data_IF_513869927073
#
_entry.id   IF_513869927073
#
_cell.length_a   1.000
_cell.length_b   1.000
_cell.length_c   1.000
_cell.angle_alpha   90.00
_cell.angle_beta   90.00
_cell.angle_gamma   90.00
#
_symmetry.space_group_name_H-M   'P 1'
#
loop_
_entity.id
_entity.type
_entity.pdbx_description
1 polymer ?
#
# COMPACT_ATOMS: atom_id res chain seq x y z
N UNK A 1 11.68 -8.04 -24.44
CA UNK A 1 12.69 -7.45 -23.32
C UNK A 1 11.41 -6.95 -22.31
N UNK A 2 11.24 -7.38 -21.37
CA UNK A 2 11.01 -6.88 -19.97
C UNK A 2 12.09 -5.19 -19.38
N UNK A 3 11.58 -4.42 -19.49
CA UNK A 3 12.45 -3.41 -18.52
C UNK A 3 11.78 -2.52 -17.34
N UNK A 4 12.17 -3.06 -16.49
CA UNK A 4 11.43 -2.61 -14.85
C UNK A 4 12.21 -0.96 -15.28
N UNK A 5 11.44 0.38 -15.49
CA UNK A 5 12.00 1.40 -14.64
C UNK A 5 12.15 1.52 -13.36
N UNK A 6 13.03 2.62 -13.31
CA UNK A 6 12.88 3.30 -11.73
C UNK A 6 11.48 4.32 -11.34
N UNK A 7 10.68 3.78 -10.74
CA UNK A 7 9.38 5.02 -10.14
C UNK A 7 9.17 5.89 -10.24
N UNK A 8 9.76 6.93 -11.41
CA UNK A 8 9.50 7.91 -11.95
C UNK A 8 8.62 8.28 -12.47
N UNK A 9 7.83 9.17 -12.12
CA UNK A 9 6.19 8.94 -13.03
C UNK A 9 5.96 10.12 -14.58
N UNK A 10 7.39 11.00 -14.57
CA UNK A 10 7.39 11.17 -15.56
C UNK A 10 7.79 9.96 -16.98
N UNK A 11 8.61 9.16 -16.29
CA UNK A 11 9.19 8.08 -17.40
C UNK A 11 7.77 7.23 -18.01
N UNK A 12 6.86 6.95 -17.15
CA UNK A 12 5.33 6.38 -17.37
C UNK A 12 4.92 6.98 -18.34
N UNK A 13 4.47 8.07 -18.02
CA UNK A 13 3.75 8.73 -19.12
C UNK A 13 4.47 9.14 -20.52
N UNK A 14 5.46 9.48 -20.40
CA UNK A 14 6.36 9.11 -22.24
C UNK A 14 6.31 8.18 -22.50
N UNK A 15 6.48 6.98 -21.97
CA UNK A 15 6.46 5.43 -22.54
C UNK A 15 5.40 5.30 -22.87
N UNK A 16 3.95 5.51 -22.35
CA UNK A 16 2.68 5.21 -22.86
C UNK A 16 2.46 5.88 -24.05
N UNK A 17 2.36 7.18 -24.23
CA UNK A 17 3.05 8.15 -25.33
C UNK A 17 2.92 7.43 -26.43
N UNK A 18 4.93 6.86 -26.30
CA UNK A 18 5.47 6.52 -27.81
C UNK A 18 4.97 5.22 -27.99
N UNK A 19 4.71 4.18 -27.11
CA UNK A 19 4.80 2.73 -27.56
C UNK A 19 3.47 1.81 -27.32
N UNK A 20 2.78 2.75 -27.00
CA UNK A 20 1.15 2.00 -26.95
C UNK A 20 1.12 0.77 -25.42
N UNK A 21 2.04 1.30 -24.86
CA UNK A 21 2.43 0.46 -23.70
C UNK A 21 1.17 0.45 -23.11
N UNK A 22 1.01 -1.35 -22.87
CA UNK A 22 -0.08 -1.68 -22.33
C UNK A 22 0.46 -1.39 -20.51
N UNK A 23 -0.93 -0.80 -19.56
CA UNK A 23 -0.49 -0.24 -18.28
C UNK A 23 -0.69 -1.96 -17.80
N UNK A 24 0.37 -2.58 -17.11
CA UNK A 24 0.43 -3.79 -16.53
C UNK A 24 0.38 -3.45 -15.42
N UNK A 25 -0.64 -3.57 -13.64
CA UNK A 25 -0.75 -3.00 -12.76
C UNK A 25 -0.17 -4.79 -11.86
N UNK A 26 0.57 -5.11 -11.69
CA UNK A 26 1.02 -6.27 -10.58
C UNK A 26 0.13 -6.09 -9.43
N UNK A 27 -0.17 -6.79 -8.68
CA UNK A 27 -1.14 -7.27 -7.69
C UNK A 27 -0.24 -6.89 -6.32
N UNK A 28 -0.45 -6.04 -5.38
CA UNK A 28 0.45 -6.38 -4.05
C UNK A 28 0.57 -7.46 -3.44
N UNK A 29 1.28 -8.02 -3.24
CA UNK A 29 1.47 -9.81 -1.86
C UNK A 29 0.12 -9.33 -1.00
N UNK A 30 -0.43 -10.73 -0.76
CA UNK A 30 -1.23 -10.97 -0.04
C UNK A 30 -0.93 -11.21 1.42
N UNK A 31 -1.66 -11.56 2.40
CA UNK A 31 -1.59 -12.01 4.01
C UNK A 31 -0.84 -13.72 3.35
N UNK A 32 -1.74 -14.38 2.63
CA UNK A 32 -1.09 -16.05 1.97
C UNK A 32 0.54 -15.89 1.64
N UNK A 33 0.41 -14.75 0.23
CA UNK A 33 1.96 -14.89 0.18
C UNK A 33 3.08 -14.95 1.27
N UNK A 34 2.72 -14.14 1.75
CA UNK A 34 3.71 -13.04 2.95
C UNK A 34 3.84 -14.60 4.00
N UNK A 35 2.79 -15.25 4.39
CA UNK A 35 2.55 -16.54 5.04
C UNK A 35 3.71 -17.00 4.72
N UNK A 36 3.20 -17.79 3.48
CA UNK A 36 4.41 -18.60 2.20
C UNK A 36 5.79 -17.85 2.45
N UNK A 37 6.47 -16.77 2.30
CA UNK A 37 7.39 -16.46 2.22
C UNK A 37 7.82 -16.54 3.73
N UNK A 38 7.58 -16.18 4.79
CA UNK A 38 7.83 -16.59 6.44
C UNK A 38 8.40 -18.07 6.57
N UNK A 39 7.37 -18.88 6.24
CA UNK A 39 7.33 -20.35 5.60
C UNK A 39 8.94 -20.71 5.25
N UNK A 40 8.93 -19.97 3.95
CA UNK A 40 10.31 -20.47 2.86
C UNK A 40 11.34 -20.11 3.88
N UNK A 41 10.98 -19.14 4.46
CA UNK A 41 12.64 -18.43 4.72
C UNK A 41 12.84 -18.89 5.85
N UNK A 42 11.87 -19.80 7.01
CA UNK A 42 12.16 -20.23 7.74
C UNK A 42 12.46 -22.03 7.55
N UNK A 43 12.28 -22.47 6.10
CA UNK A 43 12.68 -23.90 5.58
C UNK A 43 13.53 -24.78 6.27
N UNK A 44 13.04 -26.08 6.61
CA UNK A 44 14.14 -26.82 7.53
C UNK A 44 14.19 -26.40 9.06
N UNK A 45 13.85 -25.15 9.75
CA UNK A 45 13.73 -24.99 11.04
C UNK A 45 12.75 -25.44 11.72
N UNK A 46 12.70 -25.55 12.92
CA UNK A 46 11.41 -25.91 13.67
C UNK A 46 10.16 -25.22 13.50
N UNK A 47 9.08 -25.76 13.91
CA UNK A 47 7.69 -25.00 13.58
C UNK A 47 8.16 -24.01 14.20
N UNK A 48 8.20 -23.86 15.41
CA UNK A 48 7.96 -22.70 16.39
C UNK A 48 8.53 -21.54 15.70
N UNK A 49 10.10 -21.69 15.04
CA UNK A 49 10.91 -20.89 14.39
C UNK A 49 9.64 -20.00 13.26
N UNK A 50 8.76 -21.17 12.65
CA UNK A 50 7.99 -20.45 11.32
C UNK A 50 6.99 -20.00 11.91
N UNK A 51 5.98 -20.08 13.22
CA UNK A 51 5.63 -19.67 14.33
C UNK A 51 5.49 -18.21 14.20
N UNK A 52 6.93 -18.04 14.94
CA UNK A 52 7.59 -16.98 15.02
C UNK A 52 7.79 -16.00 14.27
N UNK A 53 8.16 -16.46 13.43
CA UNK A 53 8.39 -15.66 12.27
C UNK A 53 7.03 -15.00 11.72
N UNK A 54 5.85 -15.74 11.23
CA UNK A 54 4.76 -15.49 10.84
C UNK A 54 4.31 -14.62 12.08
N UNK A 55 3.95 -15.05 13.47
CA UNK A 55 3.55 -14.08 14.34
C UNK A 55 4.06 -12.43 14.49
N UNK A 56 5.35 -11.97 14.12
CA UNK A 56 5.74 -10.77 13.86
C UNK A 56 5.55 -10.49 12.35
N UNK A 57 5.65 -11.03 12.04
CA UNK A 57 5.52 -10.39 10.05
C UNK A 57 3.62 -10.36 10.21
N UNK A 58 2.67 -10.48 10.68
CA UNK A 58 1.57 -10.26 10.94
C UNK A 58 1.12 -9.18 11.47
N UNK A 59 1.91 -9.13 12.44
CA UNK A 59 1.80 -7.61 13.43
C UNK A 59 2.08 -6.77 12.63
N UNK A 60 2.91 -6.36 11.94
CA UNK A 60 3.65 -5.50 11.43
C UNK A 60 3.06 -5.35 10.09
N UNK A 61 2.42 -6.52 9.33
CA UNK A 61 1.45 -6.19 8.57
C UNK A 61 0.69 -5.59 8.23
N UNK A 62 -0.19 -5.58 9.56
CA UNK A 62 -1.65 -4.99 10.18
C UNK A 62 -1.61 -3.22 10.48
N UNK A 63 -0.17 -3.27 10.64
CA UNK A 63 0.05 -1.57 10.40
C UNK A 63 0.79 -1.26 9.52
N UNK A 64 1.57 -1.51 8.48
CA UNK A 64 2.02 -1.20 7.61
C UNK A 64 1.36 -2.09 6.26
N UNK A 65 0.94 -2.85 6.09
CA UNK A 65 0.22 -3.60 4.37
C UNK A 65 1.59 -4.66 4.63
N UNK A 66 1.45 -5.32 3.70
CA UNK A 66 1.90 -6.61 3.20
C UNK A 66 3.33 -6.66 2.15
N UNK A 67 3.82 -5.32 2.47
CA UNK A 67 5.02 -4.60 1.77
C UNK A 67 5.88 -5.87 2.29
N UNK A 68 7.17 -6.39 1.59
CA UNK A 68 8.45 -7.40 2.16
C UNK A 68 9.45 -6.22 2.92
N UNK A 69 9.52 -5.27 2.47
CA UNK A 69 10.78 -4.17 2.93
C UNK A 69 10.52 -3.83 4.01
N UNK A 70 9.06 -3.59 4.90
CA UNK A 70 8.99 -2.98 6.16
C UNK A 70 8.48 -4.10 6.95
N UNK A 71 7.67 -5.47 6.50
CA UNK A 71 7.77 -6.35 7.30
C UNK A 71 8.44 -7.21 8.05
N UNK A 72 9.44 -7.94 7.14
CA UNK A 72 10.71 -8.34 7.49
C UNK A 72 11.78 -7.76 8.04
N UNK A 73 12.21 -6.57 8.00
CA UNK A 73 13.35 -5.90 8.56
C UNK A 73 12.33 -5.05 9.82
N UNK A 74 13.04 -5.19 10.63
CA UNK A 74 12.80 -4.75 12.30
C UNK A 74 12.83 -2.87 12.07
N UNK A 75 14.22 -2.85 11.68
CA UNK A 75 14.51 -0.77 11.53
C UNK A 75 13.75 0.05 10.34
N UNK A 76 13.21 -0.98 9.52
CA UNK A 76 12.57 -0.82 8.37
C UNK A 76 11.13 -0.45 8.59
N UNK A 77 10.69 -1.60 9.75
CA UNK A 77 9.04 -1.25 10.25
C UNK A 77 8.99 -0.09 10.95
N UNK A 78 9.75 0.12 11.77
CA UNK A 78 9.67 1.57 12.96
C UNK A 78 10.05 2.71 12.05
N UNK A 79 10.54 2.96 11.33
CA UNK A 79 10.53 4.12 10.39
C UNK A 79 9.85 4.49 9.12
N UNK A 80 9.13 3.13 8.79
CA UNK A 80 8.04 3.49 8.14
C UNK A 80 7.15 3.73 8.52
N UNK A 81 6.97 2.61 10.09
CA UNK A 81 5.81 3.18 11.07
C UNK A 81 5.56 5.03 11.61
N UNK A 82 6.92 5.46 11.82
CA UNK A 82 7.10 6.84 11.99
C UNK A 82 6.87 7.84 10.76
N UNK A 83 7.29 7.42 9.93
CA UNK A 83 6.62 8.02 8.26
C UNK A 83 5.09 7.77 8.15
N UNK A 84 4.55 7.28 8.65
CA UNK A 84 3.05 6.56 8.26
C UNK A 84 2.35 7.58 9.15
N UNK A 85 2.84 7.66 10.85
CA UNK A 85 2.45 8.48 11.32
C UNK A 85 2.81 10.17 11.44
N UNK A 86 3.76 10.99 10.87
CA UNK A 86 4.07 11.88 10.55
C UNK A 86 2.45 12.01 8.83
N UNK A 87 2.89 10.90 8.50
CA UNK A 87 1.59 11.36 7.07
C UNK A 87 0.21 11.37 7.49
N UNK A 88 -0.55 10.82 8.50
CA UNK A 88 -1.33 11.00 8.85
C UNK A 88 -1.34 12.44 9.93
N UNK A 89 -0.40 12.83 10.37
CA UNK A 89 -0.84 13.85 11.31
C UNK A 89 -0.74 15.29 10.18
N UNK A 90 0.18 14.87 9.01
CA UNK A 90 -0.03 15.75 7.66
C UNK A 90 -1.00 16.19 7.01
N UNK A 91 -2.44 15.35 7.19
CA UNK A 91 -3.45 15.36 6.60
C UNK A 91 -4.13 16.49 7.50
N UNK A 92 -4.24 17.18 6.03
CA UNK A 92 -5.45 18.44 6.79
C UNK A 92 -6.91 17.96 6.15
N UNK A 93 -7.54 17.95 6.59
CA UNK A 93 -9.21 17.67 6.41
C UNK A 93 -9.27 18.21 4.88
N UNK A 94 -9.19 19.30 4.50
CA UNK A 94 -9.38 19.37 2.87
C UNK A 94 -8.62 18.44 1.79
N UNK A 95 -7.25 17.87 2.02
CA UNK A 95 -6.93 16.68 1.69
C UNK A 95 -7.36 15.44 1.63
N UNK A 96 -7.94 15.04 2.99
CA UNK A 96 -8.32 13.95 3.12
C UNK A 96 -10.18 13.56 2.76
N UNK A 97 -10.34 14.51 1.91
CA UNK A 97 -11.71 14.29 1.83
C UNK A 97 -11.64 14.30 0.28
N UNK A 98 -10.85 15.08 -0.87
CA UNK A 98 -10.31 14.61 -2.02
C UNK A 98 -10.06 13.50 -2.06
N UNK A 99 -9.20 12.79 -1.78
CA UNK A 99 -8.76 11.65 -1.94
C UNK A 99 -8.87 10.20 -0.84
N UNK A 100 -9.86 10.29 0.19
CA UNK A 100 -10.28 9.36 0.92
C UNK A 100 -11.53 9.22 1.03
N UNK A 101 -12.51 10.18 0.60
CA UNK A 101 -13.90 9.83 0.67
C UNK A 101 -14.15 9.79 -0.93
N UNK A 102 -14.93 8.57 -0.93
CA UNK A 102 -16.14 8.61 -2.13
C UNK A 102 -15.31 8.62 -3.62
N UNK A 103 -14.73 7.21 -3.78
CA UNK A 103 -14.66 6.97 -5.26
C UNK A 103 -13.61 7.53 -5.79
N UNK A 104 -12.42 8.20 -5.36
CA UNK A 104 -11.42 8.46 -5.86
C UNK A 104 -11.90 9.45 -6.66
N UNK A 105 -12.32 10.86 -7.09
CA UNK A 105 -12.29 11.32 -8.23
C UNK A 105 -10.72 11.82 -8.91
N UNK A 106 -9.61 11.68 -8.13
CA UNK A 106 -8.57 11.02 -8.85
C UNK A 106 -7.79 10.34 -8.42
N UNK A 107 -7.31 9.09 -9.50
CA UNK A 107 -6.35 8.38 -8.44
C UNK A 107 -4.93 9.08 -8.62
N UNK A 108 -4.34 9.30 -6.86
CA UNK A 108 -3.24 10.10 -6.54
C UNK A 108 -1.81 9.84 -7.08
N UNK A 109 -1.32 10.33 -7.82
CA UNK A 109 -0.28 10.55 -8.40
C UNK A 109 0.74 11.68 -7.79
N UNK A 110 0.79 11.77 -6.92
CA UNK A 110 1.59 12.75 -5.87
C UNK A 110 2.96 12.51 -5.32
N UNK A 111 3.92 13.59 -5.38
CA UNK A 111 5.22 13.38 -5.12
C UNK A 111 5.36 13.46 -3.15
N UNK A 112 4.15 13.11 -2.86
CA UNK A 112 3.81 13.33 -1.36
C UNK A 112 3.34 12.35 -0.77
N UNK A 113 3.00 12.29 1.04
CA UNK A 113 2.71 11.17 2.08
C UNK A 113 2.11 10.26 1.93
N UNK A 114 1.31 10.40 0.85
CA UNK A 114 0.06 9.60 0.46
C UNK A 114 0.36 8.27 0.25
N UNK A 115 1.59 8.01 -0.20
CA UNK A 115 2.17 6.49 -0.91
C UNK A 115 2.48 5.43 0.45
N UNK A 116 2.76 5.93 1.56
CA UNK A 116 2.30 5.39 2.80
C UNK A 116 1.28 5.05 3.43
N UNK A 117 0.30 5.54 2.83
CA UNK A 117 -0.95 5.38 3.33
C UNK A 117 -2.41 4.47 2.39
N UNK A 118 -1.89 4.58 1.31
CA UNK A 118 -2.92 4.09 0.17
C UNK A 118 -2.17 3.31 -0.71
N UNK A 119 -3.01 2.48 -0.96
CA UNK A 119 -2.53 1.79 -2.19
C UNK A 119 -3.50 1.92 -3.58
N UNK A 120 -3.47 1.73 -4.67
CA UNK A 120 -4.27 1.16 -5.96
C UNK A 120 -4.87 -0.08 -6.04
N UNK A 121 -5.89 -0.01 -5.38
CA UNK A 121 -6.91 -1.26 -6.03
C UNK A 121 -7.78 -1.10 -7.11
N UNK A 122 -7.72 -2.31 -7.92
CA UNK A 122 -8.40 -2.33 -8.97
C UNK A 122 -9.57 -2.79 -8.83
N UNK A 123 -10.85 -2.24 -9.22
CA UNK A 123 -12.57 -2.74 -9.01
C UNK A 123 -12.86 -3.26 -9.82
N UNK A 124 -13.95 -4.51 -10.02
CA UNK A 124 -14.65 -4.60 -11.72
C UNK A 124 -15.44 -4.57 -11.07
N UNK A 125 -16.28 -3.73 -11.83
CA UNK A 125 -18.28 -3.98 -12.07
C UNK A 125 -18.70 -4.77 -12.67
N UNK A 126 -19.98 -5.27 -12.56
CA UNK A 126 -20.41 -6.14 -13.45
C UNK A 126 -20.66 -6.43 -14.40
N UNK A 127 -20.27 -5.45 -15.31
CA UNK A 127 -20.66 -5.03 -16.66
C UNK A 127 -18.85 -5.33 -17.01
N UNK A 128 -18.02 -5.55 -16.46
CA UNK A 128 -16.53 -5.84 -16.63
C UNK A 128 -15.63 -4.59 -16.82
N UNK A 129 -16.70 -3.49 -16.75
CA UNK A 129 -15.78 -1.98 -16.59
C UNK A 129 -15.39 -2.00 -15.51
N UNK A 130 -13.90 -1.57 -15.89
CA UNK A 130 -12.82 -1.55 -14.36
C UNK A 130 -12.37 -0.11 -14.02
N UNK A 131 -12.63 0.53 -12.64
CA UNK A 131 -11.99 1.44 -11.90
C UNK A 131 -10.50 0.94 -10.90
N UNK A 132 -9.86 1.71 -10.87
CA UNK A 132 -8.72 2.15 -10.15
C UNK A 132 -9.62 3.27 -8.84
N UNK A 133 -9.30 2.40 -7.55
CA UNK A 133 -9.32 3.47 -6.45
C UNK A 133 -8.22 3.04 -5.58
N UNK A 134 -8.69 4.05 -4.36
CA UNK A 134 -7.49 4.06 -3.42
C UNK A 134 -8.14 3.10 -1.91
N UNK A 135 -7.13 2.56 -2.08
CA UNK A 135 -7.45 1.76 -0.65
C UNK A 135 -6.49 1.94 0.11
N UNK A 136 -7.29 2.09 1.73
CA UNK A 136 -6.13 1.58 2.60
C UNK A 136 -5.07 0.81 2.27
N UNK A 137 -3.86 0.88 2.71
CA UNK A 137 -2.77 -0.27 2.64
C UNK A 137 -2.36 -1.12 3.44
N UNK A 138 -3.55 -1.10 4.68
CA UNK A 138 -3.46 -2.02 5.83
C UNK A 138 -4.63 -1.77 6.55
N UNK A 139 -5.02 -2.98 7.58
CA UNK A 139 -6.30 -2.70 8.18
C UNK A 139 -5.99 -1.76 9.51
N UNK A 140 -5.04 -1.18 9.96
CA UNK A 140 -5.05 0.04 10.72
C UNK A 140 -5.24 1.22 10.55
N UNK A 141 -4.80 1.73 8.70
CA UNK A 141 -4.91 2.46 8.54
C UNK A 141 -6.43 2.88 7.62
N UNK A 142 -7.08 1.71 7.25
CA UNK A 142 -8.13 1.48 7.16
C UNK A 142 -8.97 2.49 8.33
N UNK A 143 -9.50 1.91 9.17
CA UNK A 143 -9.43 2.57 10.75
C UNK A 143 -9.12 3.99 11.31
N UNK A 144 -7.98 4.22 10.64
CA UNK A 144 -7.63 5.31 11.33
C UNK A 144 -8.14 6.63 10.75
N UNK A 145 -7.59 6.20 9.23
CA UNK A 145 -7.87 7.54 8.12
C UNK A 145 -9.09 8.49 8.29
N UNK A 146 -10.03 7.49 8.54
CA UNK A 146 -11.48 8.52 8.59
C UNK A 146 -11.46 9.12 9.66
N UNK A 147 -10.99 9.13 10.98
CA UNK A 147 -11.07 9.81 12.20
C UNK A 147 -10.41 11.28 11.71
N UNK A 148 -9.24 10.94 10.90
CA UNK A 148 -8.59 12.95 10.74
C UNK A 148 -9.46 13.83 9.67
N UNK A 149 -10.62 13.14 8.87
CA UNK A 149 -12.07 13.68 8.78
C UNK A 149 -12.76 14.53 9.40
N UNK A 150 -13.10 14.23 10.24
CA UNK A 150 -14.34 14.60 11.47
C UNK A 150 -13.72 15.58 12.29
N UNK A 151 -12.45 15.72 12.46
CA UNK A 151 -11.86 16.65 13.72
C UNK A 151 -11.72 18.31 12.98
N UNK A 152 -12.90 18.44 11.66
CA UNK A 152 -12.74 19.80 11.02
C UNK A 152 -14.15 20.39 11.05
N UNK A 153 -15.23 19.68 11.89
CA UNK A 153 -16.40 20.95 12.25
C UNK A 153 -16.63 21.05 13.33
N UNK A 154 -15.23 21.61 14.54
CA UNK A 154 -15.34 22.25 15.28
C UNK A 154 -14.44 23.69 15.36
#
# INVERSE_FOLDING_TARGET
MIVVPSPKVGNYDKWMKQEGAARIIVNCLDEMDVKAMCAWMKRGMDPDKKAKCWRIVKERMEKVGPIPRYIFDANEFIAHSAAIEDALDAINSLDGEKHFTHGGVRLWYSENPSQKLVRVARARGEVGAEVFLNAPMSVFLGCRIPHYFVKSDE
#
